data_IF_999176220775
#
_entry.id   IF_999176220775
#
_cell.length_a   1.000
_cell.length_b   1.000
_cell.length_c   1.000
_cell.angle_alpha   90.00
_cell.angle_beta   90.00
_cell.angle_gamma   90.00
#
_symmetry.space_group_name_H-M   'P 1'
#
loop_
_entity.id
_entity.type
_entity.pdbx_description
1 polymer ?
#
# COMPACT_ATOMS: atom_id res chain seq x y z
N UNK A 1 -36.42 -59.14 -19.81
CA UNK A 1 -35.58 -57.95 -19.89
C UNK A 1 -35.13 -56.94 -20.00
N UNK A 2 -35.32 -55.88 -18.39
CA UNK A 2 -35.57 -55.18 -18.22
C UNK A 2 -34.46 -53.99 -18.25
N UNK A 3 -34.56 -53.26 -19.29
CA UNK A 3 -33.40 -52.08 -19.14
C UNK A 3 -33.25 -51.09 -18.04
N UNK A 4 -31.98 -51.13 -17.09
CA UNK A 4 -31.85 -50.00 -16.01
C UNK A 4 -31.60 -48.78 -16.56
N UNK A 5 -31.86 -47.74 -16.28
CA UNK A 5 -31.46 -46.30 -16.79
C UNK A 5 -29.93 -46.10 -16.83
N UNK A 6 -29.62 -45.84 -17.44
CA UNK A 6 -28.19 -44.98 -17.31
C UNK A 6 -27.80 -43.40 -16.16
N UNK A 7 -27.42 -43.44 -15.30
CA UNK A 7 -27.60 -42.14 -14.82
C UNK A 7 -26.51 -41.17 -15.51
N UNK A 8 -27.33 -39.81 -15.28
CA UNK A 8 -26.90 -38.86 -16.52
C UNK A 8 -25.55 -38.33 -15.63
N UNK A 9 -24.81 -37.71 -16.46
CA UNK A 9 -23.74 -37.25 -15.14
C UNK A 9 -23.35 -35.96 -14.97
N UNK A 10 -23.30 -35.94 -13.61
CA UNK A 10 -23.01 -35.18 -12.82
C UNK A 10 -22.24 -33.69 -12.91
N UNK A 11 -22.98 -32.57 -12.87
CA UNK A 11 -22.23 -31.31 -13.62
C UNK A 11 -20.74 -31.19 -12.79
N UNK A 12 -19.55 -31.09 -13.68
CA UNK A 12 -18.56 -30.86 -13.26
C UNK A 12 -18.04 -29.65 -12.06
N UNK A 13 -17.58 -29.47 -11.01
CA UNK A 13 -17.44 -28.75 -10.18
C UNK A 13 -17.30 -27.17 -10.63
N UNK A 14 -17.68 -26.33 -10.81
CA UNK A 14 -17.21 -25.38 -11.47
C UNK A 14 -15.95 -24.42 -11.29
N UNK A 15 -14.83 -24.21 -12.10
CA UNK A 15 -13.56 -23.51 -11.66
C UNK A 15 -13.77 -22.55 -10.27
N UNK A 16 -13.35 -23.08 -9.33
CA UNK A 16 -13.45 -22.27 -8.41
C UNK A 16 -12.57 -20.67 -8.19
N UNK A 17 -13.74 -19.72 -8.70
CA UNK A 17 -12.86 -18.59 -8.84
C UNK A 17 -11.82 -18.40 -8.12
N UNK A 18 -10.63 -17.87 -8.20
CA UNK A 18 -9.55 -18.36 -7.12
C UNK A 18 -9.98 -16.72 -6.63
N UNK A 19 -9.79 -17.13 -5.21
CA UNK A 19 -10.70 -15.36 -4.67
C UNK A 19 -9.80 -14.32 -4.75
N UNK A 20 -10.09 -12.91 -5.28
CA UNK A 20 -9.19 -11.88 -5.72
C UNK A 20 -8.33 -11.67 -4.65
N UNK A 21 -8.03 -12.27 -3.63
CA UNK A 21 -6.53 -11.85 -2.82
C UNK A 21 -5.53 -12.67 -2.46
N UNK A 22 -5.96 -14.50 -3.61
CA UNK A 22 -5.15 -15.32 -3.68
C UNK A 22 -3.93 -14.59 -4.80
N UNK A 23 -4.38 -13.81 -5.50
CA UNK A 23 -2.93 -13.14 -6.70
C UNK A 23 -2.46 -12.54 -6.03
N UNK A 24 -2.07 -12.21 -4.90
CA UNK A 24 -1.21 -11.37 -4.38
C UNK A 24 -0.60 -12.75 -3.54
N UNK A 25 0.73 -13.17 -4.32
CA UNK A 25 1.78 -13.87 -3.66
C UNK A 25 2.51 -13.63 -2.47
N UNK A 26 2.50 -14.69 -1.47
CA UNK A 26 3.42 -14.45 0.11
C UNK A 26 2.36 -13.82 0.88
N UNK A 27 2.29 -14.94 1.82
CA UNK A 27 1.33 -15.45 2.99
C UNK A 27 1.58 -13.95 3.31
N UNK A 28 -0.25 -13.85 4.23
CA UNK A 28 -0.26 -12.32 5.26
C UNK A 28 0.93 -12.40 6.38
N UNK A 29 1.34 -13.23 6.49
CA UNK A 29 2.50 -13.04 7.53
C UNK A 29 3.83 -12.49 7.16
N UNK A 30 4.00 -12.95 6.14
CA UNK A 30 5.08 -11.99 5.74
C UNK A 30 5.49 -10.72 5.14
N UNK A 31 3.88 -10.31 4.63
CA UNK A 31 3.22 -8.92 4.22
C UNK A 31 3.41 -8.32 5.60
N UNK A 32 2.94 -9.33 6.72
CA UNK A 32 2.67 -8.37 8.20
C UNK A 32 4.90 -8.10 9.05
N UNK A 33 5.67 -9.57 8.63
CA UNK A 33 6.68 -8.93 9.18
C UNK A 33 7.57 -8.34 8.28
N UNK A 34 7.15 -7.89 7.05
CA UNK A 34 7.74 -6.60 6.26
C UNK A 34 7.37 -5.55 7.04
N UNK A 35 5.89 -5.22 7.25
CA UNK A 35 5.59 -3.99 7.83
C UNK A 35 6.09 -3.51 8.88
N UNK A 36 6.43 -5.07 9.25
CA UNK A 36 6.89 -5.06 10.63
C UNK A 36 8.51 -4.19 10.94
N UNK A 37 8.86 -4.78 9.76
CA UNK A 37 10.14 -3.88 9.62
C UNK A 37 10.33 -2.97 9.13
N UNK A 38 9.48 -2.00 8.37
CA UNK A 38 9.08 -0.71 7.75
C UNK A 38 8.69 -0.18 8.70
N UNK A 39 8.28 -0.87 10.30
CA UNK A 39 8.07 0.31 11.28
C UNK A 39 9.51 0.05 12.14
N UNK A 40 10.51 -0.66 11.43
CA UNK A 40 11.15 -0.37 12.36
C UNK A 40 12.71 0.04 12.14
N UNK A 41 12.75 0.37 10.73
CA UNK A 41 13.44 1.59 10.20
C UNK A 41 12.78 2.72 10.08
N UNK A 42 11.41 3.14 10.20
CA UNK A 42 10.95 4.10 10.44
C UNK A 42 10.67 4.36 12.18
N UNK A 43 12.01 4.19 12.73
CA UNK A 43 12.37 4.50 14.64
C UNK A 43 13.30 5.22 14.47
N UNK A 44 13.70 6.49 14.33
CA UNK A 44 14.50 7.29 15.12
C UNK A 44 13.71 8.48 15.72
N UNK A 45 13.97 8.75 16.70
CA UNK A 45 13.41 9.21 18.16
C UNK A 45 13.57 10.60 18.08
N UNK A 46 13.28 11.91 17.87
CA UNK A 46 12.19 12.32 18.83
C UNK A 46 10.91 12.94 18.01
N UNK A 47 10.97 12.83 16.74
CA UNK A 47 9.85 13.62 15.37
C UNK A 47 8.70 12.75 15.05
N UNK A 48 8.64 11.66 14.93
CA UNK A 48 7.97 10.78 14.42
C UNK A 48 6.33 10.67 14.95
N UNK A 49 6.29 11.02 16.10
CA UNK A 49 4.74 10.83 16.82
C UNK A 49 4.46 12.66 16.42
N UNK A 50 5.25 13.50 16.96
CA UNK A 50 4.48 15.31 15.91
C UNK A 50 4.15 15.40 14.34
N UNK A 51 5.37 14.34 13.80
CA UNK A 51 4.97 14.03 12.28
C UNK A 51 3.74 13.32 12.00
N UNK A 52 3.43 12.16 13.14
CA UNK A 52 2.19 11.65 12.94
C UNK A 52 1.20 12.59 13.30
N UNK A 53 1.08 13.31 14.31
CA UNK A 53 0.08 13.96 14.53
C UNK A 53 -0.32 15.12 13.55
N UNK A 54 0.78 15.76 13.08
CA UNK A 54 0.79 16.74 12.04
C UNK A 54 -0.05 16.27 10.65
N UNK A 55 0.39 15.26 10.96
CA UNK A 55 -0.21 14.27 9.17
C UNK A 55 -1.58 14.30 9.73
N UNK A 56 -1.63 13.51 10.67
CA UNK A 56 -2.97 12.63 10.84
C UNK A 56 -4.20 14.67 10.72
N UNK A 57 -3.85 15.31 11.47
CA UNK A 57 -4.49 17.00 11.03
C UNK A 57 -4.72 17.28 9.91
N UNK A 58 -3.55 17.35 9.12
CA UNK A 58 -3.51 17.54 7.61
C UNK A 58 -4.43 16.88 6.74
N UNK A 59 -4.32 15.49 7.15
CA UNK A 59 -5.10 14.68 6.19
C UNK A 59 -6.86 14.89 6.30
N UNK A 60 -7.20 15.38 7.79
CA UNK A 60 -8.35 15.54 8.38
C UNK A 60 -9.23 16.79 8.04
N UNK A 61 -7.62 17.79 8.10
CA UNK A 61 -8.51 19.51 7.23
C UNK A 61 -8.68 18.92 5.45
N UNK A 62 -7.53 18.33 4.77
CA UNK A 62 -7.69 17.85 3.65
C UNK A 62 -9.10 17.28 3.14
N UNK A 63 -9.50 16.29 4.31
CA UNK A 63 -10.90 15.95 3.57
C UNK A 63 -11.99 16.92 4.06
N UNK A 64 -11.37 18.15 4.87
CA UNK A 64 -12.47 19.42 4.29
C UNK A 64 -12.92 20.45 2.86
N UNK A 65 -11.80 19.90 2.21
CA UNK A 65 -11.14 20.55 0.90
C UNK A 65 -12.73 20.28 0.03
N UNK A 66 -12.46 21.08 -1.12
CA UNK A 66 -12.93 20.45 -2.43
C UNK A 66 -11.64 19.46 -2.86
N UNK A 67 -11.74 18.27 -3.60
CA UNK A 67 -10.58 17.53 -4.35
C UNK A 67 -10.43 18.54 -5.54
N UNK A 68 -10.78 19.65 -6.06
CA UNK A 68 -10.51 20.18 -7.25
C UNK A 68 -9.66 21.67 -6.82
N UNK A 69 -10.15 22.25 -5.82
CA UNK A 69 -9.71 23.26 -5.23
C UNK A 69 -8.48 23.52 -4.81
N UNK A 70 -7.45 24.54 -5.46
CA UNK A 70 -6.03 24.84 -5.40
C UNK A 70 -5.30 24.47 -3.83
N UNK A 71 -6.12 24.84 -2.55
CA UNK A 71 -5.87 24.41 -1.40
C UNK A 71 -5.93 23.09 -0.96
N UNK A 72 -6.83 22.14 -1.80
CA UNK A 72 -6.39 20.90 -1.81
C UNK A 72 -5.40 19.97 -2.16
N UNK A 73 -4.94 20.64 -3.73
CA UNK A 73 -3.80 20.32 -4.21
C UNK A 73 -2.48 20.78 -3.16
N UNK A 74 -2.74 22.16 -2.36
CA UNK A 74 -1.35 22.50 -1.83
C UNK A 74 -1.37 21.51 -0.74
N UNK A 75 -2.61 21.26 -0.03
CA UNK A 75 -2.40 20.67 1.42
C UNK A 75 -2.13 18.69 1.37
N UNK A 76 -2.80 18.49 0.07
CA UNK A 76 -2.01 16.78 -0.63
C UNK A 76 -0.40 17.04 -0.49
N UNK A 77 0.32 18.30 -1.42
CA UNK A 77 1.62 17.97 -1.39
C UNK A 77 2.15 18.28 0.00
N UNK A 78 1.76 19.08 0.87
CA UNK A 78 2.39 19.18 2.06
C UNK A 78 2.22 18.05 2.86
N UNK A 79 1.66 17.11 2.86
CA UNK A 79 1.40 15.70 3.19
C UNK A 79 2.43 14.84 2.61
N UNK A 80 2.48 15.21 1.34
CA UNK A 80 4.10 14.48 0.52
C UNK A 80 5.07 14.63 1.41
N UNK A 81 5.66 15.99 1.10
CA UNK A 81 7.29 16.17 1.48
C UNK A 81 6.99 16.08 2.89
N UNK A 82 6.00 16.36 3.93
CA UNK A 82 6.13 15.95 5.68
C UNK A 82 6.66 14.32 5.71
N UNK A 83 6.15 13.68 4.33
CA UNK A 83 6.31 12.29 4.85
C UNK A 83 7.40 11.44 3.52
N UNK A 84 7.51 12.16 2.91
CA UNK A 84 8.77 11.83 1.54
C UNK A 84 10.01 10.78 2.34
N UNK A 85 10.58 11.88 3.60
CA UNK A 85 12.29 11.07 4.18
C UNK A 85 11.42 9.58 4.53
N UNK A 86 10.24 8.87 4.99
CA UNK A 86 9.76 7.67 5.04
C UNK A 86 9.67 6.89 3.43
N UNK A 87 9.10 7.64 2.40
CA UNK A 87 8.95 6.98 0.84
C UNK A 87 10.67 7.08 0.38
N UNK A 88 11.57 7.50 1.05
CA UNK A 88 12.86 7.44 0.76
C UNK A 88 13.34 6.91 1.21
N UNK A 89 13.23 6.08 2.42
CA UNK A 89 14.32 5.48 3.09
C UNK A 89 13.44 4.28 3.02
N UNK A 90 12.28 3.90 2.36
CA UNK A 90 11.60 2.40 1.56
C UNK A 90 12.24 2.26 0.22
N UNK A 91 12.55 3.38 -0.41
CA UNK A 91 13.06 3.22 -1.81
C UNK A 91 14.14 2.20 -1.76
N UNK A 92 15.42 3.39 -0.73
CA UNK A 92 16.60 3.06 -0.18
C UNK A 92 16.80 1.53 0.44
N UNK A 93 15.69 1.50 1.12
CA UNK A 93 15.84 0.12 1.79
C UNK A 93 15.63 -1.46 0.51
N UNK A 94 14.87 -1.02 -0.26
CA UNK A 94 14.29 -1.93 -1.18
C UNK A 94 15.30 -1.96 -2.51
N UNK A 95 15.98 -0.43 -3.16
CA UNK A 95 17.05 -0.34 -3.86
C UNK A 95 18.09 -1.12 -3.89
N UNK A 96 18.39 -1.96 -2.75
CA UNK A 96 19.33 -2.87 -2.38
C UNK A 96 18.93 -4.31 -3.38
N UNK A 97 17.75 -4.42 -4.08
CA UNK A 97 17.53 -5.51 -5.27
C UNK A 97 17.68 -5.46 -6.65
N UNK A 98 18.75 -5.75 -6.74
CA UNK A 98 18.86 -5.67 -8.47
C UNK A 98 17.79 -5.32 -9.55
N UNK A 99 18.10 -4.46 -9.90
CA UNK A 99 16.76 -3.52 -11.00
C UNK A 99 15.88 -2.77 -10.99
N UNK A 100 16.08 -2.00 -9.29
CA UNK A 100 15.49 -0.94 -9.37
C UNK A 100 16.35 0.75 -9.30
N UNK A 101 16.82 1.52 -10.22
CA UNK A 101 17.76 2.46 -9.80
C UNK A 101 16.68 3.35 -8.85
N UNK A 102 17.76 4.10 -8.03
CA UNK A 102 17.53 5.05 -6.56
C UNK A 102 16.16 6.06 -7.29
N UNK A 103 16.23 6.57 -8.37
CA UNK A 103 15.30 7.53 -9.38
C UNK A 103 13.86 7.02 -9.23
N UNK A 104 14.27 5.46 -9.66
CA UNK A 104 12.83 4.76 -10.12
C UNK A 104 12.44 4.63 -8.81
N UNK A 105 13.04 3.95 -7.86
CA UNK A 105 12.59 3.77 -6.75
C UNK A 105 11.83 5.44 -6.11
N UNK A 106 12.53 5.93 -6.09
CA UNK A 106 12.00 7.75 -5.06
C UNK A 106 10.78 7.93 -5.97
N UNK A 107 10.63 7.62 -7.61
CA UNK A 107 9.58 8.18 -8.14
C UNK A 107 8.19 7.06 -7.72
N UNK A 108 8.67 5.74 -7.75
CA UNK A 108 7.20 5.34 -7.05
C UNK A 108 7.06 4.98 -5.57
N UNK A 109 7.61 5.72 -4.90
CA UNK A 109 7.72 6.14 -3.24
C UNK A 109 6.66 7.08 -3.21
N UNK A 110 6.82 8.32 -4.46
CA UNK A 110 6.43 9.42 -4.08
C UNK A 110 4.33 9.18 -4.73
N UNK A 111 4.34 8.20 -5.54
CA UNK A 111 2.89 7.30 -6.10
C UNK A 111 2.49 6.84 -4.83
N UNK A 112 3.41 6.16 -4.45
CA UNK A 112 2.86 5.37 -3.63
C UNK A 112 1.77 6.24 -2.16
N UNK A 113 3.01 7.26 -1.99
CA UNK A 113 2.35 8.18 -1.10
C UNK A 113 1.30 9.41 -1.21
N UNK A 114 1.62 9.66 -2.56
CA UNK A 114 -0.04 10.29 -3.07
C UNK A 114 -0.95 9.46 -3.53
N UNK A 115 -1.55 8.04 -3.59
CA UNK A 115 -2.09 6.75 -3.86
C UNK A 115 -2.65 6.97 -2.01
N UNK A 116 -1.80 6.44 -1.00
CA UNK A 116 -2.25 6.59 0.46
C UNK A 116 -2.85 8.13 0.80
N UNK A 117 -2.43 8.97 0.44
CA UNK A 117 -3.35 9.61 0.82
C UNK A 117 -4.38 10.04 0.08
N UNK A 118 -5.08 9.37 -1.01
CA UNK A 118 -6.13 9.78 -2.28
C UNK A 118 -6.95 8.39 -1.00
N UNK A 119 -6.74 7.24 -0.93
CA UNK A 119 -7.50 5.98 -0.27
C UNK A 119 -7.43 5.45 1.28
N UNK A 120 -6.76 6.68 2.11
CA UNK A 120 -6.48 6.11 3.74
C UNK A 120 -7.82 6.49 4.12
N UNK A 121 -8.21 5.68 4.62
CA UNK A 121 -9.49 5.48 5.77
C UNK A 121 -9.04 5.68 7.07
N UNK A 122 -9.71 6.30 8.28
CA UNK A 122 -9.14 6.46 9.51
C UNK A 122 -9.93 5.19 10.84
N UNK A 123 -11.31 4.69 10.00
CA UNK A 123 -12.06 4.20 10.95
C UNK A 123 -11.70 3.02 10.79
N UNK A 124 -10.12 2.07 10.29
CA UNK A 124 -10.04 1.33 10.22
C UNK A 124 -9.00 1.12 11.67
N UNK A 125 -8.53 2.22 12.46
CA UNK A 125 -7.85 1.85 13.55
C UNK A 125 -6.51 1.93 13.18
N UNK A 126 -6.04 1.70 11.87
CA UNK A 126 -4.66 1.79 11.56
C UNK A 126 -3.71 3.58 11.39
N UNK A 127 -2.83 3.82 12.26
CA UNK A 127 -1.97 5.08 11.55
C UNK A 127 -1.42 5.47 10.44
N UNK A 128 -2.19 6.31 9.58
CA UNK A 128 -1.98 6.71 8.07
C UNK A 128 -0.20 6.28 7.87
N UNK A 129 0.75 6.65 8.57
CA UNK A 129 2.26 6.12 8.09
C UNK A 129 2.22 5.00 7.88
N UNK A 130 1.67 3.75 8.81
CA UNK A 130 1.80 2.39 8.43
C UNK A 130 0.89 2.15 7.67
N UNK A 131 -0.24 2.42 7.45
CA UNK A 131 -0.95 2.29 6.03
C UNK A 131 0.18 2.86 4.97
N UNK A 132 0.39 4.41 4.60
CA UNK A 132 1.11 4.60 3.74
C UNK A 132 2.34 3.78 3.23
N UNK A 133 3.04 3.46 4.05
CA UNK A 133 4.43 2.68 4.11
C UNK A 133 4.05 1.06 3.16
N UNK A 134 2.87 0.44 3.40
CA UNK A 134 2.46 -1.00 2.71
C UNK A 134 2.07 -0.30 1.55
N UNK A 135 1.46 1.08 1.37
CA UNK A 135 1.02 0.98 -0.15
C UNK A 135 1.91 1.73 -0.91
N UNK A 136 2.94 2.35 -0.32
CA UNK A 136 4.71 2.40 -1.02
C UNK A 136 5.24 1.24 -1.76
N UNK A 137 5.22 0.20 -0.53
CA UNK A 137 6.26 -0.75 -0.99
C UNK A 137 5.35 -1.71 -1.97
N UNK A 138 4.13 -2.18 -1.77
CA UNK A 138 3.11 -2.28 -2.84
C UNK A 138 3.54 -1.78 -4.41
N UNK A 139 3.80 -0.22 -4.62
CA UNK A 139 3.25 0.22 -5.61
C UNK A 139 5.22 0.10 -6.08
N UNK A 140 6.14 0.18 -5.20
CA UNK A 140 7.63 -0.59 -5.87
C UNK A 140 7.71 -1.93 -6.12
N UNK A 141 7.09 -2.74 -5.31
CA UNK A 141 7.70 -4.16 -5.77
C UNK A 141 6.41 -4.46 -7.43
N UNK A 142 5.24 -3.41 -7.54
CA UNK A 142 4.45 -4.01 -9.24
C UNK A 142 5.89 -3.33 -9.94
N UNK A 143 6.65 -2.79 -10.03
CA UNK A 143 7.76 -2.04 -11.14
C UNK A 143 8.44 -3.42 -11.25
N UNK A 144 9.30 -3.69 -9.80
CA UNK A 144 10.49 -4.85 -9.81
C UNK A 144 9.71 -6.58 -10.71
N UNK A 145 7.97 -6.19 -10.72
CA UNK A 145 7.68 -7.90 -11.58
C UNK A 145 8.05 -7.72 -12.67
N UNK A 146 8.04 -6.06 -13.09
CA UNK A 146 7.38 -5.90 -14.73
C UNK A 146 9.12 -5.65 -15.30
N UNK A 147 10.16 -5.57 -14.87
CA UNK A 147 10.93 -5.28 -15.51
C UNK A 147 11.90 -6.88 -15.60
#
# INVERSE_FOLDING_TARGET
MTHSPVPAPAPAPAPSRPSRHAALGRSGADRIARIRWFARVARGALDQHQLGVLTERLLAHLRTLHPISPSYSRFRMCIVELNQPMADAIADGLTRSPGLGTEVGRRAGRRGLLRAIDTYTPSCGEDFRRYAASVIAAEMYRLTERG
#
